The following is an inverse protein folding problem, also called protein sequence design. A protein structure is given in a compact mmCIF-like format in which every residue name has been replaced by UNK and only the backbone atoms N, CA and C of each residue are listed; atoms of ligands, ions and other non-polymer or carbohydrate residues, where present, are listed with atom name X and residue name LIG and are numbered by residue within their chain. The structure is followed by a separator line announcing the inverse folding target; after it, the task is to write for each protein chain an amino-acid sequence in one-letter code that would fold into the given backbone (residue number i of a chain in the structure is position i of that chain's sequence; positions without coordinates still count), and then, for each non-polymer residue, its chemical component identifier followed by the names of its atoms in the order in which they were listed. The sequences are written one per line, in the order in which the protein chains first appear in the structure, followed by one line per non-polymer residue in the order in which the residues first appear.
data_IF_388444290413
#
_entry.id   IF_388444290413
#
_cell.length_a   1.000
_cell.length_b   1.000
_cell.length_c   1.000
_cell.angle_alpha   90.00
_cell.angle_beta   90.00
_cell.angle_gamma   90.00
#
_symmetry.space_group_name_H-M   'P 1'
#
loop_
_entity.id
_entity.type
_entity.pdbx_description
1 polymer ?
#
# COMPACT_ATOMS: atom_id res chain seq x y z
N UNK A 1 -1.47 -12.41 14.84
CA UNK A 1 -0.56 -12.65 14.09
C UNK A 1 -0.27 -12.28 12.84
N UNK A 2 -1.27 -11.36 12.45
CA UNK A 2 -1.19 -9.74 11.87
C UNK A 2 -0.36 -8.56 11.89
N UNK A 3 -0.27 -8.75 13.26
CA UNK A 3 0.77 -7.46 13.43
C UNK A 3 2.05 -7.49 13.68
N UNK A 4 2.70 -8.66 13.76
CA UNK A 4 4.00 -8.97 13.43
C UNK A 4 4.76 -8.74 11.91
N UNK A 5 3.64 -8.91 10.82
CA UNK A 5 3.76 -9.04 9.10
C UNK A 5 4.02 -7.53 9.12
N UNK A 6 2.49 -6.66 9.47
CA UNK A 6 2.74 -5.55 9.45
C UNK A 6 3.85 -4.70 9.92
N UNK A 7 4.18 -5.16 11.36
CA UNK A 7 5.91 -4.30 11.58
C UNK A 7 6.73 -4.45 10.58
N UNK A 8 6.64 -5.67 10.46
CA UNK A 8 8.41 -5.99 9.72
C UNK A 8 8.49 -5.76 8.24
N UNK A 9 6.83 -5.18 7.55
CA UNK A 9 7.27 -4.76 6.55
C UNK A 9 6.79 -2.88 6.59
N UNK A 10 7.32 -2.26 8.22
CA UNK A 10 7.22 -0.96 7.99
C UNK A 10 6.27 -0.47 8.17
N UNK A 11 4.74 -1.11 8.25
CA UNK A 11 3.47 -0.51 8.20
C UNK A 11 2.70 0.29 9.38
N UNK A 12 3.73 -0.49 10.73
CA UNK A 12 2.53 -0.51 11.90
C UNK A 12 3.86 -0.14 12.71
N UNK A 13 3.93 0.91 13.67
CA UNK A 13 5.06 1.08 14.69
C UNK A 13 4.49 1.01 16.23
N UNK A 14 5.46 0.09 17.11
CA UNK A 14 4.95 -0.24 17.93
C UNK A 14 5.91 0.62 19.41
N UNK A 15 4.76 1.22 20.31
CA UNK A 15 5.59 1.63 21.30
C UNK A 15 5.03 1.42 22.75
N UNK A 16 5.92 0.70 23.66
CA UNK A 16 5.95 0.09 24.99
C UNK A 16 5.43 0.98 25.95
N UNK A 17 4.27 1.04 26.29
CA UNK A 17 3.50 1.80 27.63
C UNK A 17 3.43 1.13 28.68
N UNK A 18 4.26 1.16 29.17
CA UNK A 18 3.97 0.29 30.73
C UNK A 18 4.31 -1.67 30.33
N UNK A 19 3.33 -1.95 30.57
CA UNK A 19 2.99 -3.43 30.34
C UNK A 19 2.58 -3.90 29.28
N UNK A 20 2.11 -2.91 28.36
CA UNK A 20 1.21 -3.18 27.08
C UNK A 20 2.12 -2.30 25.68
N UNK A 21 1.90 -3.01 24.79
CA UNK A 21 2.37 -2.97 23.42
C UNK A 21 1.19 -1.55 22.73
N UNK A 22 1.58 -0.58 22.65
CA UNK A 22 0.47 0.14 21.42
C UNK A 22 0.92 0.28 20.25
N UNK A 23 -0.20 -0.17 19.17
CA UNK A 23 0.79 -0.32 17.79
C UNK A 23 0.08 0.53 17.27
N UNK A 24 0.95 1.74 16.19
CA UNK A 24 0.15 2.88 15.61
C UNK A 24 0.41 2.48 14.36
N UNK A 25 -0.22 2.88 13.46
CA UNK A 25 -0.24 3.41 11.91
C UNK A 25 1.13 4.08 11.74
N UNK A 26 2.18 3.47 11.25
CA UNK A 26 2.81 4.46 10.25
C UNK A 26 2.69 4.88 9.02
N UNK A 27 2.09 6.43 8.86
CA UNK A 27 1.87 7.34 7.64
C UNK A 27 2.91 7.08 6.70
N UNK A 28 4.25 7.10 7.13
CA UNK A 28 4.99 6.92 6.03
C UNK A 28 5.24 5.60 5.24
N UNK A 29 5.22 4.34 6.47
CA UNK A 29 5.16 3.47 5.60
C UNK A 29 4.03 2.76 4.86
N UNK A 30 2.67 3.57 4.66
CA UNK A 30 1.40 3.50 4.52
C UNK A 30 1.57 3.97 2.77
N UNK A 31 2.37 5.21 3.10
CA UNK A 31 2.66 6.28 1.83
C UNK A 31 4.31 5.48 1.15
N UNK A 32 4.79 4.33 1.30
CA UNK A 32 5.34 3.93 1.07
C UNK A 32 4.68 2.48 -0.04
N UNK A 33 4.19 2.23 0.55
CA UNK A 33 3.26 0.79 0.05
C UNK A 33 2.35 1.88 -0.71
N UNK A 34 1.48 2.36 -1.14
CA UNK A 34 1.07 3.23 -1.80
C UNK A 34 1.22 3.24 -3.13
N UNK A 35 3.01 4.05 -2.91
CA UNK A 35 3.36 4.45 -4.38
C UNK A 35 4.42 2.96 -4.43
N UNK A 36 4.57 2.17 -3.83
CA UNK A 36 4.77 0.49 -4.72
C UNK A 36 3.47 0.33 -5.51
N UNK A 37 2.32 0.04 -4.68
CA UNK A 37 1.17 -0.83 -5.80
C UNK A 37 1.13 0.93 -6.93
N UNK A 38 0.85 1.94 -6.64
CA UNK A 38 0.76 2.92 -8.17
C UNK A 38 1.62 2.43 -8.93
N UNK A 39 2.99 2.16 -8.62
CA UNK A 39 4.23 2.10 -9.50
C UNK A 39 3.62 0.23 -10.36
N UNK A 40 3.24 -0.18 -9.51
CA UNK A 40 3.20 -1.40 -10.37
C UNK A 40 1.93 -1.74 -11.17
N UNK A 41 0.49 -1.19 -10.57
CA UNK A 41 -0.73 -0.74 -11.10
C UNK A 41 -0.55 0.05 -12.13
N UNK A 42 -0.03 1.33 -12.40
CA UNK A 42 -0.35 2.83 -13.29
C UNK A 42 0.16 2.45 -14.59
N UNK A 43 0.91 1.14 -15.38
CA UNK A 43 1.27 1.12 -16.36
C UNK A 43 0.26 -0.20 -16.58
N UNK A 44 -0.46 -1.19 -15.88
CA UNK A 44 -1.16 -2.20 -16.46
C UNK A 44 -2.81 -1.26 -16.75
N UNK A 45 -2.86 -0.24 -15.99
CA UNK A 45 -4.14 0.17 -16.03
C UNK A 45 -4.00 1.54 -17.47
N UNK A 46 -3.04 2.04 -17.50
CA UNK A 46 -2.98 2.94 -18.28
C UNK A 46 -3.13 2.04 -19.83
N UNK A 47 -2.76 0.95 -20.38
CA UNK A 47 -3.09 -0.51 -21.02
C UNK A 47 -4.04 -0.56 -21.20
N UNK A 48 -4.63 -0.78 -20.25
CA UNK A 48 -6.03 -1.38 -20.28
C UNK A 48 -6.76 -0.22 -20.73
N UNK A 49 -6.78 1.07 -20.18
CA UNK A 49 -7.49 2.70 -20.96
C UNK A 49 -6.97 2.63 -22.04
N UNK A 50 -6.36 2.52 -22.98
CA UNK A 50 -5.88 2.42 -23.92
C UNK A 50 -6.49 1.42 -25.35
N UNK A 51 -6.91 0.42 -24.60
CA UNK A 51 -7.55 -0.76 -25.46
C UNK A 51 -9.41 -0.18 -25.44
N UNK A 52 -9.37 0.17 -24.30
CA UNK A 52 -10.79 0.44 -24.30
C UNK A 52 -11.78 1.61 -25.23
N UNK A 53 -10.66 2.65 -25.17
CA UNK A 53 -11.02 3.98 -25.81
C UNK A 53 -10.78 3.48 -27.41
N UNK A 54 -9.86 2.33 -27.69
CA UNK A 54 -10.09 1.67 -29.11
C UNK A 54 -10.86 0.99 -29.63
N UNK A 55 -11.60 0.41 -28.30
CA UNK A 55 -12.69 -0.28 -28.44
C UNK A 55 -14.11 0.32 -28.91
N UNK A 56 -13.78 2.21 -28.73
CA UNK A 56 -14.96 2.93 -28.57
C UNK A 56 -15.42 3.45 -29.91
N UNK A 57 -14.05 3.59 -30.75
CA UNK A 57 -14.33 4.64 -31.87
C UNK A 57 -14.43 3.50 -32.85
N UNK A 58 -15.97 3.65 -33.59
CA UNK A 58 -16.55 2.67 -34.44
C UNK A 58 -15.58 2.67 -35.57
#
# INVERSE_FOLDING_TARGET
QHLKVLKAAGLVSDHAEGTRRVYRLNPAGIAALRADLDRFWTPALVGFKQIAEEQEDP
#
